data_IF_808316983105
#
_entry.id   IF_808316983105
#
_cell.length_a   1.000
_cell.length_b   1.000
_cell.length_c   1.000
_cell.angle_alpha   90.00
_cell.angle_beta   90.00
_cell.angle_gamma   90.00
#
_symmetry.space_group_name_H-M   'P 1'
#
loop_
_entity.id
_entity.type
_entity.pdbx_description
1 polymer ?
#
# COMPACT_ATOMS: atom_id res chain seq x y z
N UNK A 1 24.58 -17.51 -16.69
CA UNK A 1 24.18 -16.60 -17.63
C UNK A 1 23.18 -16.74 -18.65
N UNK A 2 23.04 -15.56 -18.27
CA UNK A 2 21.68 -14.42 -19.13
C UNK A 2 21.57 -13.30 -18.14
N UNK A 3 22.31 -12.06 -18.44
CA UNK A 3 22.07 -10.65 -18.11
C UNK A 3 21.24 -10.48 -19.43
N UNK A 4 20.19 -9.97 -19.25
CA UNK A 4 19.71 -8.92 -20.26
C UNK A 4 18.14 -8.47 -19.64
N UNK A 5 17.77 -7.14 -19.48
CA UNK A 5 16.87 -6.97 -19.01
C UNK A 5 15.94 -6.13 -18.05
N UNK A 6 16.49 -5.56 -17.65
CA UNK A 6 15.71 -4.44 -16.82
C UNK A 6 16.08 -2.49 -17.15
N UNK A 7 15.35 -2.34 -18.44
CA UNK A 7 15.14 -1.27 -18.88
C UNK A 7 13.75 -1.16 -19.29
N UNK A 8 13.23 -0.86 -18.69
CA UNK A 8 11.57 -1.06 -19.22
C UNK A 8 10.48 -0.63 -17.85
N UNK A 9 10.65 0.55 -16.82
CA UNK A 9 10.22 1.43 -16.18
C UNK A 9 10.66 2.93 -15.71
N UNK A 10 10.74 3.62 -16.55
CA UNK A 10 11.13 5.21 -16.17
C UNK A 10 10.35 5.82 -17.42
N UNK A 11 9.12 5.42 -17.79
CA UNK A 11 8.21 6.16 -18.75
C UNK A 11 6.66 6.12 -18.63
N UNK A 12 6.13 7.15 -17.73
CA UNK A 12 4.83 7.40 -17.20
C UNK A 12 4.51 8.32 -15.91
N UNK A 13 5.71 9.63 -16.20
CA UNK A 13 5.38 10.82 -14.91
C UNK A 13 6.33 11.57 -15.74
N UNK A 14 6.19 12.14 -16.78
CA UNK A 14 6.27 13.20 -17.49
C UNK A 14 5.31 14.21 -18.07
N UNK A 15 4.78 14.83 -16.82
CA UNK A 15 3.88 16.16 -17.59
C UNK A 15 4.58 17.40 -17.09
N UNK A 16 5.25 18.41 -17.91
CA UNK A 16 5.83 19.39 -17.96
C UNK A 16 4.75 20.18 -16.66
N UNK A 17 5.15 20.47 -15.29
CA UNK A 17 4.86 21.85 -14.73
C UNK A 17 5.40 23.23 -15.96
N UNK A 18 4.61 24.20 -15.54
CA UNK A 18 5.15 25.21 -16.66
C UNK A 18 6.26 26.07 -15.81
N UNK A 19 7.17 26.23 -15.82
CA UNK A 19 8.28 26.87 -15.13
C UNK A 19 7.52 28.07 -14.49
N UNK A 20 7.65 28.08 -13.15
CA UNK A 20 7.32 29.81 -12.63
C UNK A 20 7.98 29.99 -12.71
N UNK A 21 8.05 31.54 -12.94
CA UNK A 21 9.45 32.07 -12.90
C UNK A 21 11.04 32.28 -12.55
N UNK A 22 11.79 32.38 -13.04
CA UNK A 22 13.18 31.55 -12.87
C UNK A 22 13.77 32.89 -11.76
N UNK A 23 12.82 33.88 -11.14
CA UNK A 23 13.51 35.04 -10.34
C UNK A 23 14.02 34.61 -9.12
N UNK A 24 14.15 33.52 -8.30
CA UNK A 24 13.92 33.19 -6.96
C UNK A 24 14.78 32.13 -6.11
N UNK A 25 14.94 31.46 -6.98
CA UNK A 25 15.86 30.16 -6.94
C UNK A 25 17.35 30.16 -5.74
N UNK A 26 17.94 30.86 -6.60
CA UNK A 26 19.32 31.41 -6.37
C UNK A 26 19.17 32.23 -4.29
N UNK A 27 18.43 32.89 -4.60
CA UNK A 27 18.66 33.64 -3.31
C UNK A 27 17.35 33.19 -2.28
N UNK A 28 16.96 31.75 -2.29
CA UNK A 28 16.33 30.73 -1.73
C UNK A 28 17.45 30.00 -1.11
N UNK A 29 17.95 29.36 -2.08
CA UNK A 29 19.32 28.46 -1.67
C UNK A 29 20.50 29.32 -1.03
N UNK A 30 20.67 30.28 -1.06
CA UNK A 30 21.66 31.04 -0.04
C UNK A 30 20.87 31.51 1.21
N UNK A 31 19.70 31.60 1.32
CA UNK A 31 19.18 31.69 2.63
C UNK A 31 19.01 30.79 3.18
N UNK A 32 18.87 29.85 2.44
CA UNK A 32 18.91 27.93 2.97
C UNK A 32 20.74 27.58 3.36
N UNK A 33 21.27 27.97 2.89
CA UNK A 33 23.13 28.01 3.34
C UNK A 33 23.09 29.28 4.63
N UNK A 34 23.10 29.84 4.55
CA UNK A 34 22.84 30.74 6.21
C UNK A 34 22.54 30.26 7.10
N UNK A 35 21.38 29.57 7.09
CA UNK A 35 20.23 28.88 7.77
C UNK A 35 21.36 27.52 8.43
N UNK A 36 22.25 26.85 7.34
CA UNK A 36 22.39 25.50 7.70
C UNK A 36 24.32 26.27 8.27
N UNK A 37 24.72 26.74 7.94
CA UNK A 37 26.03 27.93 9.04
C UNK A 37 25.56 27.93 10.49
N UNK A 38 24.46 28.51 10.62
CA UNK A 38 23.65 28.46 11.63
C UNK A 38 23.70 27.50 12.96
N UNK A 39 22.72 26.39 12.16
CA UNK A 39 22.68 25.46 12.35
C UNK A 39 24.44 24.52 12.62
N UNK A 40 25.58 24.73 11.40
CA UNK A 40 26.63 24.12 12.18
C UNK A 40 27.06 24.54 13.70
N UNK A 41 26.81 25.94 13.57
CA UNK A 41 27.61 26.69 14.71
C UNK A 41 27.06 25.81 15.91
N UNK A 42 25.66 25.86 16.24
CA UNK A 42 24.90 25.47 17.07
C UNK A 42 24.77 23.73 17.48
N UNK A 43 25.61 22.94 16.20
CA UNK A 43 26.09 22.01 16.74
C UNK A 43 27.11 21.57 17.52
N UNK A 44 28.47 22.41 16.79
CA UNK A 44 29.47 22.91 17.83
C UNK A 44 29.36 23.63 19.47
N UNK A 45 28.07 24.27 19.08
CA UNK A 45 27.96 24.26 20.96
C UNK A 45 27.10 22.85 21.61
N UNK A 46 26.40 22.25 21.13
CA UNK A 46 25.96 21.19 21.41
C UNK A 46 26.98 19.94 21.31
N UNK A 47 27.87 20.21 21.04
CA UNK A 47 29.24 18.72 21.53
C UNK A 47 30.01 18.75 22.72
N UNK A 48 29.44 20.19 23.20
CA UNK A 48 30.23 20.09 24.93
C UNK A 48 28.63 19.48 25.44
N UNK A 49 28.03 18.70 25.11
CA UNK A 49 26.95 17.93 26.26
C UNK A 49 27.74 16.56 26.51
N UNK A 50 27.73 15.74 27.25
CA UNK A 50 28.00 14.43 27.48
C UNK A 50 27.40 13.47 26.83
N UNK A 51 28.35 12.77 26.22
CA UNK A 51 27.60 11.18 25.58
C UNK A 51 26.59 10.73 25.89
N UNK A 52 25.56 10.14 25.33
CA UNK A 52 24.36 9.51 25.61
C UNK A 52 23.40 10.37 26.56
N UNK A 53 23.51 11.57 26.93
CA UNK A 53 22.34 12.28 27.23
C UNK A 53 21.29 13.21 26.01
N UNK A 54 22.20 13.70 24.82
CA UNK A 54 21.24 14.45 24.22
C UNK A 54 20.56 13.54 23.32
N UNK A 55 19.35 13.77 23.15
CA UNK A 55 18.04 13.27 22.39
C UNK A 55 18.26 14.54 20.95
N UNK A 56 18.01 14.25 19.60
CA UNK A 56 17.61 15.21 18.91
C UNK A 56 16.93 14.80 17.44
N UNK A 57 15.87 15.62 16.80
CA UNK A 57 15.36 15.56 15.94
C UNK A 57 15.71 16.98 14.91
N UNK A 58 15.96 16.01 13.81
CA UNK A 58 16.44 17.46 12.63
C UNK A 58 15.07 16.67 11.58
N UNK A 59 14.57 18.16 11.20
CA UNK A 59 13.63 18.38 10.24
C UNK A 59 14.09 19.19 9.22
N UNK A 60 14.67 18.98 8.17
CA UNK A 60 14.56 19.54 6.97
C UNK A 60 13.69 18.85 5.63
N UNK A 61 12.67 19.54 5.42
CA UNK A 61 11.85 19.30 4.64
C UNK A 61 12.21 19.75 3.12
N UNK A 62 13.23 18.89 2.57
CA UNK A 62 13.39 19.67 1.60
C UNK A 62 13.06 19.04 0.18
N UNK A 63 12.57 19.74 -0.68
CA UNK A 63 11.82 19.49 -2.55
C UNK A 63 12.25 18.36 -2.74
N UNK A 64 12.31 17.06 -3.13
CA UNK A 64 13.06 16.21 -3.40
C UNK A 64 13.23 16.28 -5.03
N UNK A 65 12.51 16.84 -5.91
CA UNK A 65 12.28 17.59 -7.19
C UNK A 65 13.53 18.51 -7.44
N UNK A 66 13.46 19.51 -6.47
CA UNK A 66 15.25 20.31 -6.82
C UNK A 66 16.39 19.67 -6.67
N UNK A 67 17.11 20.45 -8.14
CA UNK A 67 18.22 19.82 -8.28
C UNK A 67 19.44 19.76 -7.18
N UNK A 68 19.55 20.27 -6.31
CA UNK A 68 20.23 20.80 -5.43
C UNK A 68 19.72 19.75 -3.71
N UNK A 69 18.94 19.20 -4.28
CA UNK A 69 18.03 18.73 -2.99
C UNK A 69 19.56 17.63 -2.09
N UNK A 70 19.86 16.68 -2.74
CA UNK A 70 20.85 16.04 -2.00
C UNK A 70 21.84 16.74 -1.54
N UNK A 71 22.92 17.74 -2.30
CA UNK A 71 23.74 18.77 -1.83
C UNK A 71 22.81 19.02 -0.24
N UNK A 72 21.89 20.15 -0.31
CA UNK A 72 21.23 20.89 1.14
C UNK A 72 20.59 19.39 2.27
N UNK A 73 20.23 18.60 1.90
CA UNK A 73 20.41 16.66 2.88
C UNK A 73 21.56 16.97 3.49
N UNK A 74 22.18 16.87 2.43
CA UNK A 74 24.26 16.52 2.86
C UNK A 74 24.80 17.40 4.03
N UNK A 75 24.53 18.96 3.64
CA UNK A 75 24.66 20.19 4.71
C UNK A 75 23.94 20.06 5.63
N UNK A 76 22.84 19.72 6.01
CA UNK A 76 21.66 19.77 6.88
C UNK A 76 22.24 18.75 7.65
N UNK A 77 22.81 17.24 7.20
CA UNK A 77 23.14 16.43 8.42
C UNK A 77 24.44 16.11 8.65
N UNK A 78 25.56 16.66 7.90
CA UNK A 78 27.03 16.92 8.55
C UNK A 78 27.08 17.27 9.57
N UNK A 79 26.76 18.54 10.61
CA UNK A 79 26.89 18.92 11.79
C UNK A 79 26.49 17.75 12.72
N UNK A 80 26.07 16.82 12.54
CA UNK A 80 25.68 15.72 13.22
C UNK A 80 26.73 15.30 14.03
N UNK A 81 27.79 15.19 12.68
CA UNK A 81 29.23 14.28 12.87
C UNK A 81 30.22 14.66 14.17
N UNK A 82 29.84 16.24 14.44
CA UNK A 82 30.36 17.44 15.69
C UNK A 82 29.87 16.30 16.86
N UNK A 83 28.81 15.91 17.19
CA UNK A 83 27.94 15.31 18.14
C UNK A 83 28.46 14.16 18.90
N UNK A 84 28.58 14.23 20.26
CA UNK A 84 28.54 12.97 20.82
C UNK A 84 27.63 11.96 20.82
N UNK A 85 28.13 10.92 21.34
CA UNK A 85 26.95 10.14 20.73
C UNK A 85 25.78 10.33 21.17
N UNK A 86 25.14 10.19 20.30
CA UNK A 86 23.45 10.84 21.05
C UNK A 86 22.90 9.42 22.03
N UNK A 87 22.09 9.56 22.84
CA UNK A 87 21.29 8.85 23.02
C UNK A 87 20.27 8.04 21.60
N UNK A 88 19.29 8.99 21.04
CA UNK A 88 18.45 8.93 20.20
C UNK A 88 18.80 9.71 19.04
N UNK A 89 18.63 9.90 18.11
CA UNK A 89 18.19 10.87 16.87
C UNK A 89 17.42 10.18 15.66
N UNK A 90 16.94 11.58 15.66
CA UNK A 90 15.59 11.25 14.23
C UNK A 90 16.04 12.13 13.08
N UNK A 91 15.92 11.60 12.11
CA UNK A 91 16.27 12.99 10.94
C UNK A 91 14.59 12.82 9.90
N UNK A 92 14.22 14.02 9.31
CA UNK A 92 13.54 14.10 8.37
C UNK A 92 14.38 14.74 7.46
N UNK A 93 14.10 14.48 5.88
CA UNK A 93 15.06 15.28 5.03
C UNK A 93 13.74 15.74 3.77
N UNK A 94 12.61 15.41 3.85
CA UNK A 94 11.83 15.34 2.97
C UNK A 94 10.29 14.84 3.17
N UNK A 95 9.35 15.64 3.04
CA UNK A 95 7.36 15.22 3.46
C UNK A 95 7.09 13.53 2.83
N UNK A 96 7.81 13.48 1.55
CA UNK A 96 7.37 12.35 0.89
C UNK A 96 8.42 11.57 0.80
N UNK A 97 8.32 10.32 0.78
CA UNK A 97 9.52 9.28 0.44
C UNK A 97 10.30 9.21 -0.83
N UNK A 98 11.75 9.34 -0.42
CA UNK A 98 12.86 9.46 -1.46
C UNK A 98 13.89 8.58 -0.73
N UNK A 99 14.52 7.30 -1.60
CA UNK A 99 14.81 6.55 -1.43
C UNK A 99 16.27 6.98 -1.52
N UNK A 100 16.97 8.25 -2.07
CA UNK A 100 18.25 8.68 -1.80
C UNK A 100 18.38 9.34 -0.49
N UNK A 101 17.73 10.56 -0.17
CA UNK A 101 17.19 11.01 0.72
C UNK A 101 16.83 10.06 2.16
N UNK A 102 16.55 9.44 1.72
CA UNK A 102 16.07 8.08 2.90
C UNK A 102 17.64 7.04 3.61
N UNK A 103 18.18 7.52 2.42
CA UNK A 103 19.43 6.90 2.38
C UNK A 103 20.57 7.84 3.18
N UNK A 104 20.40 9.47 2.96
CA UNK A 104 21.46 9.84 3.80
C UNK A 104 20.61 10.22 5.47
N UNK A 105 19.55 10.39 5.64
CA UNK A 105 18.99 10.15 6.56
C UNK A 105 19.10 8.94 7.62
N UNK A 106 19.66 7.98 7.39
CA UNK A 106 19.91 6.69 8.04
C UNK A 106 21.20 6.62 8.06
N UNK A 107 22.00 6.73 7.50
CA UNK A 107 23.57 7.30 7.40
C UNK A 107 23.87 8.06 8.41
N UNK A 108 23.03 9.24 8.59
CA UNK A 108 23.24 10.63 9.32
C UNK A 108 22.96 9.86 11.15
N UNK A 109 21.69 9.16 10.79
CA UNK A 109 21.46 8.41 12.33
C UNK A 109 22.27 7.75 12.86
N UNK A 110 22.77 6.69 11.81
CA UNK A 110 23.86 6.07 12.47
C UNK A 110 25.49 6.30 12.84
N UNK A 111 25.86 7.45 12.22
CA UNK A 111 26.74 8.02 12.67
C UNK A 111 26.82 8.28 13.90
N UNK A 112 25.57 9.51 14.45
CA UNK A 112 25.28 10.11 15.05
C UNK A 112 25.33 9.43 16.77
N UNK A 113 24.99 8.27 16.35
CA UNK A 113 24.40 7.24 17.37
C UNK A 113 25.60 6.25 17.60
N UNK A 114 26.80 6.62 16.81
CA UNK A 114 28.30 5.72 17.05
C UNK A 114 27.54 4.24 16.62
N UNK A 115 26.37 4.01 16.06
CA UNK A 115 26.22 2.59 15.87
C UNK A 115 26.76 2.46 14.45
N UNK A 116 28.66 1.31 14.65
CA UNK A 116 29.00 0.57 13.66
C UNK A 116 28.39 0.44 12.41
N UNK A 117 28.36 0.69 11.32
CA UNK A 117 27.89 -0.40 10.11
C UNK A 117 28.48 -1.45 10.27
N UNK A 118 27.43 -2.73 10.51
CA UNK A 118 27.98 -4.23 10.81
C UNK A 118 29.09 -4.05 9.63
N UNK A 119 30.91 -4.04 10.34
CA UNK A 119 31.61 -4.08 9.73
C UNK A 119 31.88 -5.41 8.99
N UNK A 120 31.74 -5.66 7.83
CA UNK A 120 31.79 -7.16 7.43
C UNK A 120 33.20 -7.61 7.81
N UNK A 121 34.40 -7.15 8.39
CA UNK A 121 35.20 -7.98 8.57
C UNK A 121 35.18 -9.57 9.08
N UNK A 122 35.80 -10.28 8.23
CA UNK A 122 35.44 -11.49 8.25
C UNK A 122 35.41 -12.09 9.66
N UNK A 123 34.15 -12.22 9.61
CA UNK A 123 34.13 -13.49 11.70
C UNK A 123 35.49 -14.04 11.39
N UNK A 124 36.22 -13.34 12.57
CA UNK A 124 37.25 -14.49 13.52
C UNK A 124 36.90 -15.89 13.50
N UNK A 125 37.10 -16.92 12.71
CA UNK A 125 37.32 -18.57 12.80
C UNK A 125 37.07 -18.71 14.34
N UNK A 126 35.74 -18.77 15.24
CA UNK A 126 36.54 -19.28 16.67
C UNK A 126 35.52 -20.37 15.92
N UNK A 127 36.32 -21.57 16.39
CA UNK A 127 36.26 -23.13 15.56
C UNK A 127 35.16 -23.52 16.85
N UNK A 128 34.17 -22.85 17.16
CA UNK A 128 33.15 -23.79 17.41
C UNK A 128 31.64 -23.81 16.47
N UNK A 129 31.27 -24.69 16.17
CA UNK A 129 30.00 -24.08 15.42
C UNK A 129 28.92 -23.91 15.69
N UNK A 130 28.40 -22.55 16.16
CA UNK A 130 27.50 -21.93 16.45
C UNK A 130 26.56 -22.60 15.33
N UNK A 131 25.22 -22.76 16.02
CA UNK A 131 23.88 -23.34 15.60
C UNK A 131 23.47 -21.66 14.63
N UNK A 132 23.72 -21.81 13.64
CA UNK A 132 22.77 -20.92 12.62
C UNK A 132 21.59 -21.30 11.95
N UNK A 133 20.78 -20.08 12.05
CA UNK A 133 18.97 -20.41 11.99
C UNK A 133 19.37 -21.72 10.62
N UNK A 134 19.99 -21.65 9.47
CA UNK A 134 20.17 -22.54 8.60
C UNK A 134 20.30 -24.20 9.15
N UNK A 135 21.37 -24.18 10.19
CA UNK A 135 20.97 -25.59 10.85
C UNK A 135 20.06 -26.09 11.18
N UNK A 136 18.49 -25.16 12.09
CA UNK A 136 17.42 -25.80 12.37
C UNK A 136 16.92 -26.37 11.25
N UNK A 137 16.06 -27.47 11.32
CA UNK A 137 15.04 -27.87 10.88
C UNK A 137 13.98 -26.89 10.15
N UNK A 138 13.85 -27.30 8.69
CA UNK A 138 13.21 -26.27 7.95
C UNK A 138 11.43 -25.63 8.50
N UNK A 139 10.84 -26.53 9.32
CA UNK A 139 9.67 -26.55 9.95
C UNK A 139 10.04 -25.07 10.94
N UNK A 140 10.88 -25.39 11.79
CA UNK A 140 11.27 -24.78 12.96
C UNK A 140 11.97 -23.18 12.30
N UNK A 141 12.65 -23.40 11.08
CA UNK A 141 13.01 -22.25 10.46
C UNK A 141 11.32 -20.95 9.69
N UNK A 142 10.95 -22.14 9.37
CA UNK A 142 9.55 -21.43 9.08
C UNK A 142 8.82 -20.95 10.39
N UNK A 143 8.53 -21.14 11.23
CA UNK A 143 7.96 -21.15 12.56
C UNK A 143 9.00 -19.47 13.16
N UNK A 144 9.82 -19.44 12.96
CA UNK A 144 10.55 -18.42 13.57
C UNK A 144 10.44 -17.02 12.41
N UNK A 145 10.54 -17.46 11.20
CA UNK A 145 9.82 -16.78 10.01
C UNK A 145 8.26 -15.93 10.75
N UNK A 146 7.17 -16.82 10.53
CA UNK A 146 6.08 -16.13 11.41
C UNK A 146 5.96 -15.36 12.13
N UNK A 147 7.27 -15.10 13.16
CA UNK A 147 7.32 -14.30 14.12
C UNK A 147 8.50 -12.87 13.40
N UNK A 148 8.62 -12.70 12.21
CA UNK A 148 8.97 -11.64 11.68
C UNK A 148 7.94 -10.72 10.93
N UNK A 149 8.64 -9.25 10.49
CA UNK A 149 7.88 -8.63 9.53
C UNK A 149 7.69 -9.24 8.53
N UNK A 150 7.77 -10.56 8.24
CA UNK A 150 7.38 -10.72 6.70
C UNK A 150 5.65 -11.25 6.75
N UNK A 151 5.59 -11.40 8.28
CA UNK A 151 3.84 -11.19 8.61
C UNK A 151 3.85 -9.68 8.44
N UNK A 152 2.94 -9.06 8.08
CA UNK A 152 2.28 -8.10 8.40
C UNK A 152 1.15 -7.98 9.92
N UNK A 153 1.43 -7.50 10.53
CA UNK A 153 0.74 -7.04 11.84
C UNK A 153 -1.09 -7.43 12.16
N UNK A 154 -1.19 -7.35 10.89
CA UNK A 154 -3.06 -7.66 10.53
C UNK A 154 -2.87 -8.84 9.81
N UNK A 155 -1.74 -9.31 9.17
CA UNK A 155 -1.65 -10.48 8.45
C UNK A 155 -2.45 -9.76 7.05
N UNK A 156 -2.41 -8.09 6.81
CA UNK A 156 -3.05 -7.76 5.53
C UNK A 156 -1.92 -6.80 4.82
N UNK A 157 -1.43 -7.45 3.49
CA UNK A 157 -0.93 -6.86 2.78
C UNK A 157 -1.69 -5.93 1.60
N UNK A 158 -1.73 -4.56 1.25
CA UNK A 158 -2.46 -3.95 0.42
C UNK A 158 -1.23 -3.91 -0.80
N UNK A 159 -1.55 -3.78 -2.00
CA UNK A 159 -0.78 -3.56 -3.25
C UNK A 159 -1.93 -2.74 -4.35
N UNK A 160 -1.05 -1.62 -4.79
CA UNK A 160 -1.93 -1.21 -5.98
C UNK A 160 -1.17 -0.51 -6.80
N UNK A 161 -1.50 -0.38 -8.82
CA UNK A 161 -0.68 -0.50 -9.45
C UNK A 161 0.27 1.14 -8.79
N UNK A 162 -0.62 2.09 -8.43
CA UNK A 162 0.02 3.17 -8.17
C UNK A 162 1.15 3.35 -7.04
N UNK A 163 0.83 2.85 -6.05
CA UNK A 163 1.71 2.38 -4.66
C UNK A 163 2.94 1.76 -5.25
N UNK A 164 3.09 0.80 -6.22
CA UNK A 164 4.20 0.12 -6.37
C UNK A 164 5.02 -0.68 -5.59
N UNK A 165 4.33 -1.30 -4.58
CA UNK A 165 5.10 -1.79 -3.27
C UNK A 165 4.10 -2.07 -2.38
N UNK A 166 4.23 -3.02 -1.38
CA UNK A 166 3.92 -4.09 -0.43
C UNK A 166 3.57 -3.08 0.58
N UNK A 167 2.57 -2.51 1.17
CA UNK A 167 1.98 -1.45 2.34
C UNK A 167 0.56 -1.82 3.15
N UNK A 168 0.68 -1.75 4.30
CA UNK A 168 -0.55 -2.12 5.22
C UNK A 168 -1.65 -1.05 5.75
N UNK A 169 -2.70 -1.16 6.01
CA UNK A 169 -3.38 0.12 6.21
C UNK A 169 -3.87 -0.59 7.44
N UNK A 170 -4.05 1.20 8.45
CA UNK A 170 -4.33 1.29 9.80
C UNK A 170 -5.68 0.88 10.10
N UNK A 171 -6.31 0.10 10.61
CA UNK A 171 -7.56 0.16 11.28
C UNK A 171 -8.08 1.67 11.96
N UNK A 172 -8.92 2.15 12.20
CA UNK A 172 -9.22 3.30 12.66
C UNK A 172 -9.93 3.08 14.13
N UNK A 173 -10.61 2.38 14.00
CA UNK A 173 -11.64 1.84 15.39
C UNK A 173 -11.35 1.26 16.34
N UNK A 174 -9.97 0.78 16.70
CA UNK A 174 -9.33 0.13 17.82
C UNK A 174 -8.86 1.91 18.55
N UNK A 175 -9.88 1.92 19.44
CA UNK A 175 -9.63 2.66 20.38
C UNK A 175 -8.92 2.15 21.25
N UNK A 176 -8.65 0.41 21.58
CA UNK A 176 -8.21 -0.61 22.55
C UNK A 176 -6.84 -0.85 21.74
N UNK A 177 -6.73 -0.83 21.02
CA UNK A 177 -5.44 -1.88 20.43
C UNK A 177 -4.21 -0.82 20.06
N UNK A 178 -3.73 -0.71 21.46
CA UNK A 178 -2.30 0.45 20.91
C UNK A 178 -1.46 -0.16 20.90
N UNK A 179 -1.20 -1.38 20.97
CA UNK A 179 0.11 -2.30 20.08
C UNK A 179 -0.14 -1.95 18.57
N UNK A 180 -1.24 -2.38 18.02
CA UNK A 180 -1.15 -2.01 16.56
C UNK A 180 -0.78 -0.67 16.30
N UNK A 181 -1.14 0.21 16.97
CA UNK A 181 -1.49 1.91 16.23
C UNK A 181 0.40 2.35 16.46
N UNK A 182 1.41 1.02 16.68
CA UNK A 182 2.41 2.01 16.69
C UNK A 182 3.25 1.64 15.06
N UNK A 183 2.41 0.45 14.97
CA UNK A 183 2.94 -0.08 12.96
C UNK A 183 2.29 0.76 12.27
N UNK A 184 1.33 1.41 12.21
CA UNK A 184 0.52 2.28 11.20
C UNK A 184 0.37 3.91 11.69
N UNK A 185 1.12 4.46 13.00
CA UNK A 185 0.16 5.53 13.55
C UNK A 185 1.60 6.21 14.33
N UNK A 186 2.83 6.08 13.59
CA UNK A 186 4.00 6.63 14.72
C UNK A 186 4.15 7.95 14.50
N UNK A 187 3.21 8.81 13.95
CA UNK A 187 2.95 10.42 14.38
C UNK A 187 1.90 10.38 15.67
N UNK A 188 1.07 9.74 16.05
CA UNK A 188 0.27 9.42 17.02
C UNK A 188 0.68 9.21 18.96
N UNK A 189 1.81 8.60 18.81
CA UNK A 189 1.99 7.59 19.41
C UNK A 189 3.93 8.31 20.07
N UNK A 190 4.31 9.69 19.52
CA UNK A 190 5.41 10.28 20.19
C UNK A 190 4.92 11.36 21.46
N UNK A 191 5.85 10.12 22.15
CA UNK A 191 6.09 11.11 23.83
C UNK A 191 6.49 12.31 23.37
N UNK A 192 7.35 12.87 22.64
CA UNK A 192 7.87 13.81 22.33
C UNK A 192 6.82 14.83 21.77
N UNK A 193 6.46 15.77 22.27
CA UNK A 193 5.60 16.82 21.69
C UNK A 193 4.62 16.65 20.50
N UNK A 194 3.14 16.06 20.67
CA UNK A 194 2.49 15.74 20.32
C UNK A 194 2.34 16.53 18.59
N UNK A 195 2.56 17.61 18.31
CA UNK A 195 2.22 18.50 17.45
C UNK A 195 3.05 19.49 16.41
N UNK A 196 3.96 19.28 16.82
CA UNK A 196 4.98 20.33 16.13
C UNK A 196 5.74 19.44 14.97
N UNK A 197 6.30 18.49 14.94
CA UNK A 197 7.62 18.28 14.31
C UNK A 197 6.60 17.08 13.29
N UNK A 198 5.63 16.45 13.53
CA UNK A 198 5.28 15.15 12.69
C UNK A 198 5.73 14.25 12.70
N UNK A 199 6.03 13.29 11.90
CA UNK A 199 6.88 11.91 12.38
C UNK A 199 8.32 11.73 11.25
N UNK A 200 8.80 10.89 12.02
CA UNK A 200 9.82 10.15 11.05
C UNK A 200 9.96 8.77 10.18
N UNK A 201 9.22 8.51 10.07
CA UNK A 201 8.43 7.44 9.68
C UNK A 201 8.83 7.27 7.94
N UNK A 202 9.69 6.04 7.37
CA UNK A 202 10.42 5.82 6.66
C UNK A 202 9.64 5.87 5.27
N UNK A 203 7.95 5.36 5.59
CA UNK A 203 7.11 5.03 5.01
C UNK A 203 6.55 5.83 4.47
N UNK A 204 6.71 7.08 5.13
CA UNK A 204 6.05 8.27 4.62
C UNK A 204 6.87 9.71 4.02
N UNK A 205 8.11 9.51 5.03
CA UNK A 205 8.98 10.66 4.53
C UNK A 205 9.93 10.21 3.99
N UNK A 206 10.79 11.16 3.60
CA UNK A 206 12.77 10.89 3.75
C UNK A 206 12.96 10.80 4.99
N UNK A 207 12.88 10.07 6.25
CA UNK A 207 13.30 10.10 7.28
C UNK A 207 13.73 8.90 7.39
N UNK A 208 14.00 8.47 9.13
CA UNK A 208 15.13 7.74 9.37
C UNK A 208 14.85 7.79 10.94
N UNK A 209 14.55 6.58 11.47
CA UNK A 209 14.21 6.55 13.22
C UNK A 209 14.12 5.17 13.73
N UNK A 210 15.01 5.17 14.90
CA UNK A 210 14.97 3.64 15.45
C UNK A 210 13.51 3.80 16.36
N UNK A 211 12.74 5.05 16.05
CA UNK A 211 11.62 4.62 17.64
C UNK A 211 10.48 4.61 16.42
N UNK A 212 10.99 4.71 14.91
CA UNK A 212 10.12 3.99 14.06
C UNK A 212 9.43 2.71 13.77
N UNK A 213 8.31 2.01 14.10
CA UNK A 213 8.02 0.70 14.44
C UNK A 213 7.02 0.33 13.13
N UNK A 214 6.41 1.49 12.17
CA UNK A 214 5.76 1.04 11.38
C UNK A 214 6.34 0.08 9.92
N UNK A 215 5.49 -1.27 10.12
CA UNK A 215 5.88 -1.85 9.22
C UNK A 215 6.07 -1.58 8.12
N UNK A 216 7.26 -2.30 7.42
CA UNK A 216 7.21 -1.63 5.81
C UNK A 216 8.28 -3.35 5.77
N UNK A 217 7.90 -4.02 4.32
CA UNK A 217 8.43 -5.15 3.74
C UNK A 217 9.63 -5.17 4.25
N UNK A 218 9.92 -6.77 4.53
CA UNK A 218 11.25 -6.90 5.27
C UNK A 218 12.17 -7.20 4.42
N UNK A 219 12.70 -6.68 3.40
CA UNK A 219 13.74 -6.57 1.99
C UNK A 219 14.75 -6.98 2.29
N UNK A 220 15.34 -6.80 3.93
CA UNK A 220 16.72 -7.75 4.08
C UNK A 220 16.44 -9.07 3.99
N UNK A 221 15.43 -9.59 4.62
CA UNK A 221 14.91 -11.04 4.71
C UNK A 221 15.19 -11.98 3.11
N UNK A 222 15.06 -11.55 2.30
CA UNK A 222 14.44 -11.68 0.67
C UNK A 222 16.12 -11.58 0.54
N UNK A 223 17.19 -11.28 1.33
CA UNK A 223 17.97 -10.82 0.58
C UNK A 223 19.79 -11.13 1.78
N UNK A 224 19.20 -12.27 2.56
CA UNK A 224 20.71 -12.86 3.27
C UNK A 224 21.21 -13.94 2.79
N UNK A 225 20.33 -15.43 1.78
CA UNK A 225 20.79 -16.68 1.42
C UNK A 225 19.86 -17.09 0.43
N UNK A 226 19.60 -18.21 -0.47
CA UNK A 226 18.86 -18.74 -1.21
C UNK A 226 18.02 -19.28 -0.51
N UNK A 227 18.45 -20.25 0.57
CA UNK A 227 17.41 -21.41 1.65
C UNK A 227 16.33 -20.28 2.03
N UNK A 228 16.26 -18.93 2.84
CA UNK A 228 16.48 -18.09 3.46
C UNK A 228 15.32 -17.41 3.07
N UNK A 229 15.81 -16.87 1.56
CA UNK A 229 15.15 -16.37 0.67
C UNK A 229 13.37 -17.12 0.16
N UNK A 230 13.86 -18.73 -0.09
CA UNK A 230 12.66 -19.47 -0.37
C UNK A 230 11.86 -19.82 1.21
N UNK A 231 12.14 -19.71 2.04
CA UNK A 231 11.32 -19.91 3.42
C UNK A 231 10.67 -18.60 3.45
N UNK A 232 11.35 -17.53 3.38
CA UNK A 232 10.66 -15.88 3.74
C UNK A 232 9.48 -15.76 2.90
N UNK A 233 9.65 -16.01 1.16
CA UNK A 233 9.11 -16.20 0.35
C UNK A 233 7.43 -17.21 0.47
N UNK A 234 7.79 -18.22 1.29
CA UNK A 234 6.61 -19.07 1.92
C UNK A 234 5.72 -18.35 3.03
N UNK A 235 7.03 -18.38 3.98
CA UNK A 235 6.32 -17.59 5.00
C UNK A 235 5.02 -16.24 4.62
N UNK A 236 5.88 -15.25 3.79
CA UNK A 236 5.13 -13.87 3.43
C UNK A 236 3.99 -14.67 2.51
N UNK A 237 4.30 -15.19 1.35
CA UNK A 237 2.99 -14.80 1.07
C UNK A 237 1.84 -16.21 1.13
N UNK A 238 2.25 -17.18 2.38
CA UNK A 238 1.21 -17.91 2.45
C UNK A 238 0.50 -17.31 4.07
N UNK A 239 1.06 -16.75 4.94
CA UNK A 239 0.59 -16.37 5.88
C UNK A 239 -0.04 -14.56 6.27
N UNK A 240 0.25 -14.45 4.70
CA UNK A 240 -0.55 -12.41 4.47
C UNK A 240 -1.54 -12.87 3.81
N UNK A 241 -2.67 -12.40 3.80
CA UNK A 241 -4.11 -11.56 2.99
C UNK A 241 -3.48 -10.98 2.02
N UNK A 242 -3.35 -10.98 0.73
CA UNK A 242 -2.59 -10.35 -0.09
C UNK A 242 -4.20 -9.19 -0.95
N UNK A 243 -4.11 -7.90 -0.99
CA UNK A 243 -5.43 -7.26 -0.84
C UNK A 243 -5.05 -6.47 -2.02
N UNK A 244 -5.52 -6.52 -3.30
CA UNK A 244 -5.17 -5.56 -4.63
C UNK A 244 -6.27 -5.08 -4.92
N UNK A 245 -5.77 -3.75 -5.05
CA UNK A 245 -6.73 -2.79 -5.31
C UNK A 245 -6.27 -2.21 -6.98
N UNK A 246 -7.34 -2.40 -7.94
CA UNK A 246 -7.22 -1.39 -9.09
C UNK A 246 -6.92 -0.29 -9.53
N UNK A 247 -7.26 0.37 -7.87
CA UNK A 247 -6.29 1.72 -8.12
C UNK A 247 -5.86 2.31 -7.17
N UNK A 248 -5.76 2.97 -6.66
CA UNK A 248 -4.83 3.64 -4.69
C UNK A 248 -5.62 3.06 -3.61
N UNK A 249 -4.66 2.84 -2.95
CA UNK A 249 -5.05 2.10 -1.92
C UNK A 249 -4.71 3.18 -0.73
N UNK A 250 -3.89 4.20 -1.29
CA UNK A 250 -3.47 5.05 -0.26
C UNK A 250 -4.60 6.24 -0.55
N UNK A 251 -5.76 6.91 0.37
CA UNK A 251 -6.36 7.92 0.54
C UNK A 251 -7.24 7.35 -0.97
N UNK A 252 -8.71 7.29 -0.49
CA UNK A 252 -10.01 7.37 -1.09
C UNK A 252 -10.40 8.77 -1.90
N UNK A 253 -10.29 9.85 -1.35
CA UNK A 253 -9.81 11.15 -2.06
C UNK A 253 -9.18 11.34 -3.26
N UNK A 254 -8.38 10.32 -3.59
CA UNK A 254 -7.68 10.23 -5.23
C UNK A 254 -8.18 9.54 -6.21
N UNK A 255 -8.75 8.65 -6.15
CA UNK A 255 -9.70 8.27 -7.75
C UNK A 255 -9.53 9.54 -8.48
N UNK A 256 -8.87 9.38 -9.93
CA UNK A 256 -8.38 10.62 -10.83
C UNK A 256 -9.78 11.54 -10.61
N UNK A 257 -10.61 11.55 -9.94
CA UNK A 257 -11.82 12.88 -9.93
C UNK A 257 -11.08 13.77 -8.98
N UNK A 258 -10.36 14.89 -9.80
CA UNK A 258 -10.89 16.45 -9.58
C UNK A 258 -10.16 17.28 -8.11
N UNK A 259 -10.07 16.76 -7.45
CA UNK A 259 -9.32 17.33 -5.96
C UNK A 259 -7.99 17.99 -6.02
N UNK A 260 -7.54 17.87 -7.31
CA UNK A 260 -5.92 18.47 -7.28
C UNK A 260 -6.22 19.57 -7.95
N UNK A 261 -7.52 19.95 -8.15
CA UNK A 261 -8.27 21.40 -8.16
C UNK A 261 -8.47 21.94 -6.88
N UNK A 262 -8.67 21.65 -5.91
CA UNK A 262 -9.78 21.67 -4.64
C UNK A 262 -8.40 22.24 -3.72
N UNK A 263 -7.41 22.05 -3.63
CA UNK A 263 -6.99 23.05 -2.55
C UNK A 263 -7.34 24.72 -3.09
N UNK A 264 -8.20 25.40 -2.36
CA UNK A 264 -8.94 26.33 -2.73
C UNK A 264 -7.48 27.69 -2.64
N UNK A 265 -7.31 27.47 -3.39
CA UNK A 265 -6.79 29.33 -3.77
C UNK A 265 -7.43 30.06 -4.33
N UNK A 266 -9.05 30.59 -3.44
CA UNK A 266 -9.92 31.11 -3.48
C UNK A 266 -9.56 32.27 -4.84
N UNK A 267 -8.73 32.65 -5.03
CA UNK A 267 -8.60 33.84 -6.41
C UNK A 267 -8.38 33.02 -7.68
N UNK A 268 -8.26 31.82 -7.70
CA UNK A 268 -7.95 31.00 -8.78
C UNK A 268 -9.53 31.25 -10.07
N UNK A 269 -9.40 32.02 -11.17
CA UNK A 269 -10.73 32.35 -12.17
C UNK A 269 -10.95 31.44 -12.52
N UNK A 270 -12.08 31.43 -12.57
CA UNK A 270 -13.28 30.22 -12.76
C UNK A 270 -12.57 29.34 -14.22
N UNK A 271 -12.01 28.15 -13.61
CA UNK A 271 -11.29 27.73 -14.49
C UNK A 271 -11.69 26.79 -15.43
N UNK A 272 -11.19 26.06 -16.67
CA UNK A 272 -11.68 25.41 -17.52
C UNK A 272 -12.97 24.13 -17.61
N UNK A 273 -14.33 23.90 -17.52
CA UNK A 273 -15.51 22.89 -17.19
C UNK A 273 -14.70 22.01 -16.47
N UNK A 274 -14.93 21.41 -15.36
CA UNK A 274 -14.71 19.95 -14.54
C UNK A 274 -15.21 18.59 -15.80
N UNK A 275 -14.13 18.72 -15.99
CA UNK A 275 -14.42 17.35 -17.51
C UNK A 275 -15.44 16.23 -16.68
N UNK A 276 -15.84 15.94 -17.64
CA UNK A 276 -16.94 15.30 -17.56
C UNK A 276 -16.40 13.79 -17.04
N UNK A 277 -16.72 13.22 -15.79
CA UNK A 277 -16.48 11.98 -15.29
C UNK A 277 -17.00 10.81 -16.10
N UNK A 278 -18.12 11.11 -16.58
CA UNK A 278 -18.95 9.99 -17.22
C UNK A 278 -17.74 9.95 -18.95
N UNK A 279 -16.91 10.31 -19.19
CA UNK A 279 -16.36 10.20 -20.31
C UNK A 279 -15.10 9.75 -20.76
N UNK A 280 -14.42 8.71 -19.76
CA UNK A 280 -13.54 7.97 -19.24
C UNK A 280 -13.65 6.57 -19.18
N UNK A 281 -13.69 6.26 -20.71
CA UNK A 281 -13.12 4.74 -20.28
C UNK A 281 -12.02 4.05 -19.27
N UNK A 282 -12.32 2.90 -18.88
CA UNK A 282 -11.18 2.19 -18.05
C UNK A 282 -10.07 2.35 -18.70
N UNK A 283 -8.71 3.25 -17.91
CA UNK A 283 -7.81 4.20 -18.15
C UNK A 283 -6.96 3.17 -18.49
N UNK A 284 -6.64 1.49 -18.36
CA UNK A 284 -5.46 0.81 -18.08
C UNK A 284 -5.81 -0.28 -19.01
N UNK A 285 -5.00 -0.88 -19.72
CA UNK A 285 -5.41 -2.22 -20.74
C UNK A 285 -5.35 -3.40 -19.90
N UNK A 286 -4.88 -3.24 -18.78
CA UNK A 286 -5.02 -4.16 -17.53
C UNK A 286 -5.49 -3.89 -16.33
N UNK A 287 -6.40 -4.93 -15.48
CA UNK A 287 -6.35 -4.68 -14.06
C UNK A 287 -5.19 -5.01 -13.67
N UNK A 288 -4.98 -4.30 -12.63
CA UNK A 288 -3.94 -4.13 -11.19
C UNK A 288 -3.74 -5.92 -11.07
N UNK A 289 -5.01 -6.39 -10.18
CA UNK A 289 -5.02 -8.05 -10.53
C UNK A 289 -4.13 -8.63 -11.45
N UNK A 290 -3.69 -8.40 -12.60
CA UNK A 290 -3.57 -9.34 -13.54
C UNK A 290 -1.88 -9.00 -13.39
N UNK A 291 -1.33 -7.49 -13.26
CA UNK A 291 -0.60 -7.00 -13.05
C UNK A 291 0.06 -7.45 -11.95
N UNK A 292 -0.09 -7.68 -10.46
CA UNK A 292 0.34 -8.69 -8.94
C UNK A 292 0.57 -9.54 -9.46
N UNK A 293 -0.89 -10.51 -10.15
CA UNK A 293 -0.26 -12.22 -10.56
C UNK A 293 1.05 -12.33 -11.40
N UNK A 294 1.30 -11.46 -12.50
CA UNK A 294 2.11 -11.83 -13.17
C UNK A 294 3.36 -11.30 -13.32
N UNK A 295 3.43 -10.09 -12.60
CA UNK A 295 4.56 -9.63 -12.23
C UNK A 295 5.03 -9.04 -11.20
N UNK A 296 4.61 -8.87 -10.62
CA UNK A 296 4.70 -8.88 -8.72
C UNK A 296 5.07 -10.18 -8.17
N UNK A 297 4.14 -11.17 -8.20
CA UNK A 297 4.45 -12.35 -7.64
C UNK A 297 5.61 -13.17 -8.39
N UNK A 298 6.44 -13.64 -7.89
CA UNK A 298 6.95 -14.56 -7.98
C UNK A 298 6.49 -15.95 -8.76
N UNK A 299 6.11 -16.58 -9.90
CA UNK A 299 5.31 -17.39 -10.66
C UNK A 299 5.34 -18.69 -9.17
N UNK A 300 6.25 -19.22 -8.99
CA UNK A 300 6.92 -20.08 -7.90
C UNK A 300 5.62 -20.12 -6.46
N UNK A 301 5.56 -18.84 -6.40
CA UNK A 301 5.31 -18.26 -4.73
C UNK A 301 3.12 -17.87 -5.12
N UNK A 302 2.82 -18.59 -6.27
CA UNK A 302 1.38 -18.66 -6.51
C UNK A 302 0.80 -19.28 -5.64
N UNK A 303 1.88 -20.62 -5.59
CA UNK A 303 0.84 -21.96 -5.06
C UNK A 303 0.95 -21.67 -3.63
N UNK A 304 1.58 -20.46 -2.93
CA UNK A 304 2.07 -20.00 -1.57
C UNK A 304 0.68 -19.23 -0.67
N UNK A 305 0.05 -18.80 -2.06
CA UNK A 305 -0.80 -17.70 -2.03
C UNK A 305 -2.42 -18.63 -1.28
N UNK A 306 -2.44 -18.08 0.12
CA UNK A 306 -3.79 -18.63 0.58
C UNK A 306 -4.81 -17.76 1.14
N UNK A 307 -4.53 -16.80 1.03
CA UNK A 307 -6.07 -15.59 0.56
C UNK A 307 -5.66 -14.23 -0.37
N UNK A 308 -6.33 -14.44 -1.46
CA UNK A 308 -6.87 -13.20 -2.38
C UNK A 308 -7.91 -12.18 -2.55
N UNK A 309 -7.40 -11.23 -2.31
CA UNK A 309 -8.75 -10.03 -2.11
C UNK A 309 -8.62 -9.40 -3.60
N UNK A 310 -9.73 -8.84 -4.41
CA UNK A 310 -9.82 -8.26 -5.74
C UNK A 310 -10.46 -6.76 -5.61
N UNK A 311 -9.79 -5.85 -5.16
CA UNK A 311 -10.68 -4.52 -4.92
C UNK A 311 -11.03 -3.90 -5.89
N UNK A 312 -11.97 -3.63 -6.44
CA UNK A 312 -12.39 -2.62 -7.70
C UNK A 312 -12.97 -1.38 -7.36
N UNK A 313 -12.53 -0.14 -8.12
CA UNK A 313 -13.87 1.09 -7.30
C UNK A 313 -14.92 0.57 -7.88
N UNK A 314 -16.01 1.70 -7.31
CA UNK A 314 -16.78 1.89 -8.06
C UNK A 314 -17.03 2.70 -9.62
N UNK A 315 -17.02 1.77 -10.55
CA UNK A 315 -16.86 1.91 -11.81
C UNK A 315 -18.53 2.75 -11.88
N UNK A 316 -18.79 3.55 -13.05
CA UNK A 316 -20.15 3.91 -13.55
C UNK A 316 -20.45 2.99 -14.80
N UNK A 317 -21.50 2.47 -15.15
CA UNK A 317 -22.13 1.80 -15.88
C UNK A 317 -21.11 2.05 -17.37
N UNK A 318 -20.90 3.32 -17.75
CA UNK A 318 -20.22 3.78 -19.12
C UNK A 318 -19.14 3.14 -18.81
N UNK A 319 -18.10 3.34 -17.43
CA UNK A 319 -16.49 3.78 -17.56
C UNK A 319 -16.11 1.90 -17.48
N UNK A 320 -17.25 1.17 -17.38
CA UNK A 320 -16.79 -0.26 -17.03
C UNK A 320 -16.26 -1.22 -18.10
N UNK A 321 -14.59 -1.74 -18.03
CA UNK A 321 -14.30 -2.28 -19.68
C UNK A 321 -14.84 -2.90 -19.58
N UNK A 322 -15.93 -2.86 -21.13
CA UNK A 322 -16.47 -3.79 -21.57
C UNK A 322 -15.86 -5.12 -22.19
N UNK A 323 -16.88 -6.34 -22.60
CA UNK A 323 -16.13 -7.74 -22.82
C UNK A 323 -14.90 -7.71 -23.79
N UNK A 324 -14.87 -6.52 -24.71
CA UNK A 324 -13.90 -6.88 -25.92
C UNK A 324 -12.39 -5.93 -25.79
N UNK A 325 -12.25 -5.15 -23.92
CA UNK A 325 -11.47 -4.49 -24.01
C UNK A 325 -10.51 -5.42 -23.10
N UNK A 326 -9.23 -4.22 -23.78
CA UNK A 326 -8.19 -5.03 -23.93
C UNK A 326 -7.93 -5.73 -22.21
N UNK A 327 -8.27 -4.82 -21.15
CA UNK A 327 -8.34 -5.21 -19.82
C UNK A 327 -9.20 -6.45 -19.38
N UNK A 328 -10.13 -6.69 -20.01
CA UNK A 328 -11.28 -8.26 -20.10
C UNK A 328 -10.23 -9.26 -20.55
N UNK A 329 -9.85 -8.99 -21.72
CA UNK A 329 -9.06 -10.36 -22.41
C UNK A 329 -7.64 -10.47 -21.40
N UNK A 330 -7.42 -9.47 -20.84
CA UNK A 330 -5.71 -9.91 -20.14
C UNK A 330 -6.01 -10.18 -19.08
N UNK A 331 -7.90 -10.25 -18.03
CA UNK A 331 -7.78 -11.04 -16.85
C UNK A 331 -8.41 -12.69 -17.36
N UNK A 332 -9.03 -12.61 -18.83
CA UNK A 332 -9.73 -13.80 -19.16
C UNK A 332 -7.84 -14.67 -19.31
N UNK A 333 -7.08 -14.02 -19.90
CA UNK A 333 -5.66 -14.65 -20.03
C UNK A 333 -5.09 -15.03 -18.57
N UNK A 334 -5.28 -14.04 -17.93
CA UNK A 334 -4.62 -14.28 -16.41
C UNK A 334 -5.22 -15.62 -15.38
N UNK A 335 -6.57 -15.71 -15.56
CA UNK A 335 -6.99 -16.67 -15.00
C UNK A 335 -6.93 -17.50 -15.75
N UNK A 336 -6.38 -17.82 -16.93
CA UNK A 336 -6.46 -19.34 -17.67
C UNK A 336 -5.01 -19.13 -17.24
N UNK A 337 -4.05 -18.58 -17.09
CA UNK A 337 -2.56 -18.45 -16.90
C UNK A 337 -2.77 -19.17 -15.25
N UNK A 338 -3.10 -18.73 -14.79
CA UNK A 338 -3.50 -19.39 -13.20
C UNK A 338 -3.56 -20.42 -12.99
N UNK A 339 -4.54 -20.90 -13.41
CA UNK A 339 -5.44 -22.78 -13.69
C UNK A 339 -4.04 -23.66 -12.89
N UNK A 340 -2.66 -23.50 -13.52
CA UNK A 340 -1.42 -24.74 -13.86
C UNK A 340 -0.49 -24.34 -12.20
N UNK A 341 -0.98 -22.70 -11.76
CA UNK A 341 0.72 -22.01 -10.78
C UNK A 341 -0.24 -22.17 -9.36
N UNK A 342 -1.59 -21.89 -9.33
CA UNK A 342 -2.04 -21.87 -7.85
C UNK A 342 -2.62 -22.89 -7.35
N UNK A 343 -2.60 -22.93 -5.78
CA UNK A 343 -2.78 -24.28 -4.98
C UNK A 343 -4.04 -23.91 -5.24
N UNK A 344 -5.22 -24.05 -6.03
CA UNK A 344 -7.03 -23.64 -5.46
C UNK A 344 -7.54 -24.46 -4.65
N UNK A 345 -7.13 -25.36 -4.35
CA UNK A 345 -7.85 -26.18 -2.82
C UNK A 345 -7.03 -25.53 -1.60
N UNK A 346 -6.49 -24.70 -1.63
CA UNK A 346 -5.72 -24.09 -0.50
C UNK A 346 -6.26 -22.28 -0.70
N UNK A 347 -6.57 -21.90 -1.49
CA UNK A 347 -6.88 -20.48 -2.27
C UNK A 347 -8.42 -20.14 -1.91
N UNK A 348 -8.31 -18.84 -0.63
CA UNK A 348 -9.59 -18.16 -0.88
C UNK A 348 -9.80 -16.90 -1.66
N UNK A 349 -10.56 -17.00 -2.28
CA UNK A 349 -10.54 -15.51 -2.96
C UNK A 349 -11.67 -14.88 -3.00
N UNK A 350 -11.47 -13.59 -2.67
CA UNK A 350 -12.68 -12.24 -2.30
C UNK A 350 -12.30 -11.33 -3.34
N UNK A 351 -14.12 -11.34 -4.18
CA UNK A 351 -13.89 -10.01 -4.94
C UNK A 351 -14.74 -9.07 -4.72
N UNK A 352 -14.31 -7.89 -4.15
CA UNK A 352 -15.31 -6.95 -3.70
C UNK A 352 -15.28 -5.60 -4.60
N UNK A 353 -16.53 -4.77 -4.49
CA UNK A 353 -16.50 -3.28 -5.13
C UNK A 353 -16.68 -2.35 -4.02
N UNK A 354 -15.97 -1.34 -4.06
CA UNK A 354 -15.94 -0.65 -3.07
C UNK A 354 -17.27 -0.13 -3.07
N UNK A 355 -18.06 -0.10 -1.93
CA UNK A 355 -19.45 0.35 -2.13
C UNK A 355 -19.32 2.37 -1.67
N UNK A 356 -20.17 2.53 -2.78
CA UNK A 356 -20.25 4.43 -2.42
C UNK A 356 -20.99 4.93 -1.04
N UNK A 357 -21.21 3.86 -0.13
CA UNK A 357 -21.95 4.72 0.79
C UNK A 357 -21.69 5.64 1.90
N UNK A 358 -20.11 5.67 2.27
CA UNK A 358 -20.41 6.35 4.12
C UNK A 358 -19.47 7.55 3.80
N UNK A 359 -18.57 7.63 2.92
CA UNK A 359 -17.84 8.79 3.28
C UNK A 359 -17.53 9.53 1.94
N UNK A 360 -19.01 9.81 0.93
CA UNK A 360 -17.99 10.91 0.29
C UNK A 360 -19.67 11.97 -0.13
N UNK A 361 -19.78 13.14 0.41
CA UNK A 361 -20.87 13.70 0.36
C UNK A 361 -20.44 14.48 -1.23
N UNK A 362 -21.15 14.74 -2.13
CA UNK A 362 -20.74 14.99 -3.40
C UNK A 362 -19.81 14.11 -4.26
N UNK A 363 -19.66 13.59 -6.10
CA UNK A 363 -21.27 13.80 -6.58
C UNK A 363 -21.23 12.21 -6.85
N UNK A 364 -20.77 11.10 -6.47
CA UNK A 364 -21.43 9.88 -6.91
C UNK A 364 -22.09 9.02 -6.25
N UNK A 365 -23.17 9.90 -5.99
CA UNK A 365 -24.62 9.36 -5.34
C UNK A 365 -25.81 10.10 -6.46
N UNK A 366 -25.14 9.63 -7.51
CA UNK A 366 -25.94 10.15 -8.66
C UNK A 366 -26.97 8.59 -8.98
N UNK A 367 -28.23 8.92 -8.83
CA UNK A 367 -29.29 8.31 -8.70
C UNK A 367 -28.79 7.57 -10.67
N UNK A 368 -29.00 6.55 -10.43
CA UNK A 368 -28.80 5.46 -11.62
C UNK A 368 -30.28 5.10 -11.91
N UNK A 369 -30.42 4.67 -13.38
CA UNK A 369 -31.19 4.21 -14.05
C UNK A 369 -31.24 2.62 -14.28
N UNK A 370 -32.06 2.01 -14.21
CA UNK A 370 -32.42 0.87 -13.77
C UNK A 370 -31.92 0.10 -15.07
N UNK A 371 -31.63 0.78 -16.51
CA UNK A 371 -30.57 0.43 -17.35
C UNK A 371 -29.33 -0.09 -16.69
N UNK A 372 -28.65 0.95 -15.95
CA UNK A 372 -27.43 1.70 -15.48
C UNK A 372 -27.01 0.44 -14.84
N UNK A 373 -28.12 0.29 -13.65
CA UNK A 373 -27.68 -1.08 -12.46
C UNK A 373 -27.78 -2.09 -13.13
N UNK A 374 -28.78 -2.72 -14.93
CA UNK A 374 -28.00 -3.95 -15.25
C UNK A 374 -26.91 -3.70 -15.98
N UNK A 375 -26.46 -3.12 -16.75
CA UNK A 375 -25.22 -2.69 -17.01
C UNK A 375 -24.11 -3.00 -15.72
N UNK A 376 -24.08 -2.43 -14.62
CA UNK A 376 -22.85 -2.43 -13.77
C UNK A 376 -23.34 -4.48 -13.40
N UNK A 377 -24.34 -4.91 -13.03
CA UNK A 377 -24.31 -6.11 -13.01
C UNK A 377 -23.61 -6.71 -13.82
N UNK A 378 -24.23 -6.36 -14.99
CA UNK A 378 -23.06 -7.31 -16.01
C UNK A 378 -21.76 -7.06 -16.39
N UNK A 379 -20.90 -6.10 -16.02
CA UNK A 379 -19.95 -5.35 -15.47
C UNK A 379 -19.12 -6.71 -14.60
N UNK A 380 -20.27 -6.55 -13.46
CA UNK A 380 -19.50 -7.53 -12.47
C UNK A 380 -19.38 -8.92 -12.91
N UNK A 381 -20.63 -9.71 -13.73
CA UNK A 381 -20.45 -10.96 -14.07
C UNK A 381 -19.55 -11.12 -15.16
N UNK A 382 -19.21 -10.42 -15.56
CA UNK A 382 -18.10 -10.30 -16.78
C UNK A 382 -16.36 -10.65 -15.94
N UNK A 383 -16.30 -10.26 -15.09
CA UNK A 383 -15.40 -10.56 -14.11
C UNK A 383 -15.15 -11.59 -13.18
N UNK A 384 -16.37 -11.77 -12.77
CA UNK A 384 -16.74 -13.12 -12.27
C UNK A 384 -16.62 -14.70 -13.33
N UNK A 385 -17.24 -14.46 -14.44
CA UNK A 385 -17.45 -15.32 -15.05
C UNK A 385 -15.79 -16.08 -15.30
N UNK A 386 -14.39 -15.59 -15.63
CA UNK A 386 -13.35 -16.30 -15.98
C UNK A 386 -13.09 -17.35 -14.53
N UNK A 387 -13.22 -16.57 -13.29
CA UNK A 387 -13.22 -17.22 -12.37
C UNK A 387 -13.49 -18.77 -11.85
N UNK A 388 -14.87 -19.14 -12.63
CA UNK A 388 -15.63 -20.59 -12.68
C UNK A 388 -14.52 -21.46 -13.08
N UNK A 389 -13.37 -21.44 -14.07
CA UNK A 389 -12.43 -21.68 -14.04
C UNK A 389 -11.31 -22.41 -12.85
N UNK A 390 -11.75 -21.63 -11.76
CA UNK A 390 -10.50 -21.81 -10.95
C UNK A 390 -11.69 -22.82 -9.90
N UNK A 391 -12.94 -22.49 -9.84
CA UNK A 391 -13.94 -23.33 -9.11
C UNK A 391 -14.15 -24.47 -10.03
N UNK A 392 -13.38 -25.09 -10.76
CA UNK A 392 -13.73 -26.17 -11.37
C UNK A 392 -12.44 -26.55 -10.96
N UNK A 393 -11.49 -26.44 -10.81
CA UNK A 393 -10.00 -27.12 -10.26
C UNK A 393 -9.77 -27.10 -8.74
N UNK A 394 -11.31 -26.66 -8.55
CA UNK A 394 -11.35 -26.93 -6.65
C UNK A 394 -10.83 -25.84 -5.77
N UNK A 395 -10.96 -24.92 -6.24
CA UNK A 395 -11.24 -23.28 -5.49
C UNK A 395 -11.48 -23.61 -4.53
N UNK A 396 -10.75 -23.12 -2.93
CA UNK A 396 -11.40 -23.55 -1.76
C UNK A 396 -12.59 -22.66 -1.19
N UNK A 397 -12.41 -21.22 -1.23
CA UNK A 397 -13.60 -20.57 -0.76
C UNK A 397 -13.66 -19.27 -1.93
N UNK A 398 -14.71 -18.66 -2.31
CA UNK A 398 -15.27 -17.58 -2.72
C UNK A 398 -15.77 -16.66 -2.96
N UNK A 399 -15.69 -15.56 -2.33
CA UNK A 399 -16.71 -14.41 -1.82
C UNK A 399 -16.82 -13.91 -2.25
N UNK A 400 -18.15 -12.96 -3.00
CA UNK A 400 -18.45 -12.01 -3.47
C UNK A 400 -19.28 -10.56 -3.14
N UNK A 401 -18.28 -9.59 -2.71
CA UNK A 401 -18.81 -8.55 -2.06
C UNK A 401 -19.06 -7.33 -3.39
N UNK A 402 -20.16 -7.57 -3.66
CA UNK A 402 -20.11 -6.84 -4.73
C UNK A 402 -21.88 -5.39 -4.54
N UNK A 403 -21.25 -4.47 -4.96
CA UNK A 403 -22.67 -3.36 -4.85
C UNK A 403 -23.79 -4.21 -5.52
N UNK A 404 -24.83 -4.03 -4.65
CA UNK A 404 -26.00 -4.22 -5.55
C UNK A 404 -26.97 -3.02 -6.07
N UNK A 405 -26.56 -2.87 -8.03
CA UNK A 405 -26.59 -1.38 -8.40
C UNK A 405 -27.77 -0.79 -8.31
N UNK A 406 -28.80 -1.99 -7.91
CA UNK A 406 -29.96 -1.44 -7.84
C UNK A 406 -30.62 -0.91 -6.85
N UNK A 407 -29.92 -0.95 -5.57
CA UNK A 407 -30.16 -0.11 -4.29
C UNK A 407 -30.28 1.37 -4.39
N UNK A 408 -29.48 1.66 -5.45
CA UNK A 408 -29.01 3.42 -6.24
C UNK A 408 -29.99 3.95 -7.06
N UNK A 409 -31.00 2.98 -7.51
CA UNK A 409 -32.09 3.63 -8.45
C UNK A 409 -33.30 4.57 -7.41
N UNK A 410 -33.96 5.56 -8.52
CA UNK A 410 -34.96 6.60 -8.13
C UNK A 410 -35.75 5.98 -7.18
N UNK A 411 -36.22 4.69 -7.69
CA UNK A 411 -37.30 3.71 -7.00
C UNK A 411 -36.86 2.96 -5.88
N UNK A 412 -35.76 2.65 -5.03
CA UNK A 412 -35.06 2.29 -4.20
C UNK A 412 -34.76 3.32 -3.13
N UNK A 413 -34.41 4.67 -3.56
CA UNK A 413 -34.09 5.94 -2.99
C UNK A 413 -35.36 6.48 -2.42
N UNK A 414 -36.40 6.16 -2.82
CA UNK A 414 -37.80 6.50 -2.77
C UNK A 414 -38.59 5.77 -1.36
N UNK A 415 -38.49 4.09 -1.43
CA UNK A 415 -38.57 3.25 -0.79
C UNK A 415 -37.81 2.86 0.44
N UNK A 416 -37.19 3.65 0.69
CA UNK A 416 -35.93 3.58 2.46
C UNK A 416 -36.50 2.82 3.58
N UNK A 417 -37.53 2.70 4.08
CA UNK A 417 -38.63 1.80 4.85
C UNK A 417 -38.57 0.14 4.51
N UNK A 418 -37.88 0.16 3.34
CA UNK A 418 -37.72 -1.33 3.21
C UNK A 418 -36.15 -1.91 2.99
N UNK A 419 -35.11 -1.65 4.21
CA UNK A 419 -33.92 -2.08 4.45
C UNK A 419 -33.99 -3.98 3.85
N UNK A 420 -34.90 -4.35 4.95
CA UNK A 420 -34.95 -5.97 4.58
C UNK A 420 -35.01 -6.69 3.51
N UNK A 421 -35.89 -5.85 2.55
CA UNK A 421 -35.68 -6.51 1.11
C UNK A 421 -34.90 -5.74 0.42
N UNK A 422 -34.25 -4.78 0.61
CA UNK A 422 -32.59 -4.41 -0.13
C UNK A 422 -31.77 -5.62 0.46
N UNK A 423 -31.20 -5.75 2.20
CA UNK A 423 -30.69 -6.76 2.21
C UNK A 423 -31.11 -8.14 1.85
N UNK A 424 -32.53 -8.83 1.64
CA UNK A 424 -32.80 -9.93 0.93
C UNK A 424 -32.02 -9.72 -0.67
N UNK A 425 -32.37 -9.11 -1.18
CA UNK A 425 -31.99 -8.97 -2.93
C UNK A 425 -30.06 -9.05 -2.53
N UNK A 426 -29.70 -8.26 -2.01
CA UNK A 426 -28.15 -8.16 -1.77
C UNK A 426 -27.64 -9.06 -1.87
N UNK A 427 -28.74 -10.44 -0.59
CA UNK A 427 -28.20 -11.61 -0.17
C UNK A 427 -28.22 -12.43 -1.28
N UNK A 428 -28.92 -12.28 -1.84
CA UNK A 428 -29.39 -12.79 -3.20
C UNK A 428 -28.94 -12.67 -4.37
N UNK A 429 -28.28 -11.51 -4.92
CA UNK A 429 -27.53 -10.99 -5.57
C UNK A 429 -25.75 -11.96 -5.56
N UNK A 430 -25.36 -11.84 -4.37
CA UNK A 430 -24.50 -12.11 -3.76
C UNK A 430 -24.20 -13.64 -3.91
N UNK A 431 -25.09 -14.46 -3.26
CA UNK A 431 -25.59 -15.97 -3.79
C UNK A 431 -25.27 -16.04 -4.89
N UNK A 432 -26.59 -15.53 -5.53
CA UNK A 432 -25.78 -15.92 -7.72
C UNK A 432 -24.38 -16.07 -8.13
N UNK A 433 -23.27 -14.69 -7.71
CA UNK A 433 -21.93 -14.59 -8.10
C UNK A 433 -21.27 -15.74 -7.33
N UNK A 434 -21.75 -16.14 -6.09
CA UNK A 434 -20.97 -17.40 -5.31
C UNK A 434 -20.82 -18.60 -6.20
N UNK A 435 -22.09 -18.89 -6.39
CA UNK A 435 -23.06 -20.15 -7.15
C UNK A 435 -22.22 -19.80 -8.54
N UNK A 436 -22.01 -18.78 -9.17
CA UNK A 436 -21.53 -19.08 -10.50
C UNK A 436 -19.93 -19.56 -10.95
N UNK A 437 -19.72 -19.24 -9.55
CA UNK A 437 -18.25 -19.84 -9.22
C UNK A 437 -17.74 -21.10 -8.81
N UNK A 438 -18.83 -21.01 -7.69
CA UNK A 438 -18.30 -22.33 -6.87
C UNK A 438 -19.14 -23.50 -7.42
N UNK A 439 -19.85 -23.43 -8.53
CA UNK A 439 -20.94 -24.41 -8.85
C UNK A 439 -21.65 -25.40 -7.62
N UNK A 440 -22.05 -26.67 -7.62
CA UNK A 440 -22.50 -27.22 -7.11
C UNK A 440 -22.39 -27.26 -5.20
N UNK A 441 -20.52 -26.91 -4.82
CA UNK A 441 -19.89 -27.07 -3.94
C UNK A 441 -20.53 -25.49 -3.18
N UNK A 442 -21.07 -24.77 -3.65
CA UNK A 442 -21.44 -23.14 -2.99
C UNK A 442 -22.10 -23.64 -1.70
N UNK A 443 -23.19 -24.59 -1.43
CA UNK A 443 -23.62 -25.38 0.12
C UNK A 443 -22.43 -25.39 0.90
N UNK A 444 -21.22 -26.22 0.15
CA UNK A 444 -20.01 -26.61 1.07
C UNK A 444 -19.48 -25.97 2.25
N UNK A 445 -19.50 -24.08 1.29
CA UNK A 445 -18.75 -23.49 1.74
C UNK A 445 -19.16 -22.58 2.78
N UNK A 446 -20.30 -22.81 2.87
CA UNK A 446 -21.26 -22.40 4.46
C UNK A 446 -22.03 -23.38 5.44
N UNK A 447 -21.44 -24.82 5.05
CA UNK A 447 -21.61 -25.57 5.81
C UNK A 447 -21.13 -26.05 6.89
N UNK A 448 -21.00 -26.48 8.25
CA UNK A 448 -20.67 -26.88 9.06
C UNK A 448 -20.03 -25.07 9.97
N UNK A 449 -21.33 -24.64 9.64
CA UNK A 449 -20.75 -23.04 10.40
C UNK A 449 -19.76 -22.56 9.84
N UNK A 450 -19.51 -22.34 9.14
CA UNK A 450 -17.84 -21.75 8.18
C UNK A 450 -18.57 -20.30 8.16
N UNK A 451 -18.25 -19.57 8.90
CA UNK A 451 -18.37 -17.81 8.43
C UNK A 451 -17.65 -17.11 7.30
N UNK A 452 -17.74 -16.28 6.88
CA UNK A 452 -17.30 -15.46 5.74
C UNK A 452 -15.83 -14.84 6.32
N UNK A 453 -14.96 -15.17 5.67
CA UNK A 453 -13.77 -14.07 6.51
C UNK A 453 -13.96 -13.05 7.23
N UNK A 454 -13.66 -11.97 8.10
CA UNK A 454 -13.79 -11.16 8.84
C UNK A 454 -13.21 -9.93 7.04
N UNK A 455 -14.21 -8.63 7.62
CA UNK A 455 -13.69 -7.58 6.38
C UNK A 455 -12.54 -7.33 6.40
N UNK A 456 -11.99 -7.13 5.69
CA UNK A 456 -10.61 -6.52 5.18
C UNK A 456 -10.70 -5.09 6.04
N UNK A 457 -9.61 -4.37 6.40
CA UNK A 457 -9.60 -2.94 7.13
C UNK A 457 -10.03 -2.28 5.91
N UNK A 458 -9.53 -2.09 4.97
CA UNK A 458 -9.75 -0.85 3.69
C UNK A 458 -11.47 -0.98 4.02
N UNK A 459 -12.02 -1.46 3.74
CA UNK A 459 -13.69 -1.77 4.42
C UNK A 459 -14.04 -0.48 5.07
N UNK A 460 -13.36 -1.17 6.48
CA UNK A 460 -13.69 -0.33 7.68
C UNK A 460 -13.25 0.89 7.77
N UNK A 461 -11.79 1.12 6.68
CA UNK A 461 -11.39 2.81 6.94
C UNK A 461 -12.24 3.73 6.16
N UNK A 462 -13.19 3.62 5.74
CA UNK A 462 -14.04 4.11 4.69
C UNK A 462 -15.60 4.39 5.48
N UNK A 463 -15.71 4.51 6.86
CA UNK A 463 -16.95 4.18 7.37
C UNK A 463 -16.64 5.44 8.03
N UNK A 464 -15.71 6.16 8.64
CA UNK A 464 -15.25 7.11 9.91
C UNK A 464 -14.55 8.43 8.92
N UNK A 465 -14.36 9.03 7.51
CA UNK A 465 -14.29 9.98 7.17
C UNK A 465 -15.34 11.18 6.79
#
# INVERSE_FOLDING_TARGET
MNTAGTQAAETAASRAATPAGDGNADDEFAAAQDLLAKWHSAATCLSRIPAGRLELALVCDVDPYHERALEVASLATTPLRLLPRLKNCHVRLCKVPNASLQQIAWEAVLQARRIAPPSYSSPRLSARPQATLLGLPRELRLRILEYTDLIAPAREVTWSRQDQGYLTLARKDYHDDHEARRFYHCWTSSSLSPSLLGCFCRRRHAAFSFACDCWAPPSPLFLVCRALYQDAQFAFFSGNRFIVHDYKASRCSALPSLYEFGNEDPERPEGPEVPDPTRYDYPSDRFAVSQFLREVVPAHCLAYLRFLELVFPFYFAETWPGEDHPAMRDWRATVNWLLDKVNAPALTLRLAGAEVTYVSPDPYHRVISMSEGTDIAKAHLNLIRPLKALGAIGLARFFANLPFPWAYTMDSSRRWDKTERIDAKKKEFKAGFERCVMGDRYKDQYANGKEEPEPSFWLVSFDWI
#
